data_IF_913121733655
#
_entry.id   IF_913121733655
#
_cell.length_a   1.000
_cell.length_b   1.000
_cell.length_c   1.000
_cell.angle_alpha   90.00
_cell.angle_beta   90.00
_cell.angle_gamma   90.00
#
_symmetry.space_group_name_H-M   'P 1'
#
loop_
_entity.id
_entity.type
_entity.pdbx_description
1 polymer ?
#
# COMPACT_ATOMS: atom_id res chain seq x y z
N UNK A 1 -71.11 37.97 45.25
CA UNK A 1 -70.15 39.27 45.24
C UNK A 1 -68.64 37.80 44.73
N UNK A 2 -68.00 38.37 43.54
CA UNK A 2 -67.05 37.54 42.88
C UNK A 2 -65.61 37.94 43.70
N UNK A 3 -65.02 37.62 44.24
CA UNK A 3 -63.62 37.16 43.80
C UNK A 3 -62.81 36.28 44.07
N UNK A 4 -62.62 35.46 42.44
CA UNK A 4 -60.95 35.66 42.27
C UNK A 4 -60.10 34.86 42.79
N UNK A 5 -59.40 33.95 42.04
CA UNK A 5 -58.46 32.99 42.14
C UNK A 5 -57.10 34.12 41.72
N UNK A 6 -56.38 33.62 42.58
CA UNK A 6 -54.84 33.91 42.35
C UNK A 6 -53.90 33.87 43.57
N UNK A 7 -53.62 31.74 44.07
CA UNK A 7 -52.60 31.29 44.72
C UNK A 7 -52.48 30.05 43.73
N UNK A 8 -51.44 30.42 42.36
CA UNK A 8 -51.08 28.93 42.08
C UNK A 8 -49.71 29.09 41.95
N UNK A 9 -48.66 29.11 42.67
CA UNK A 9 -47.22 28.58 42.58
C UNK A 9 -46.95 28.68 41.43
N UNK A 10 -45.71 29.32 41.60
CA UNK A 10 -44.27 30.04 40.56
C UNK A 10 -43.49 28.50 40.95
N UNK A 11 -43.59 27.29 40.32
CA UNK A 11 -43.01 26.55 39.61
C UNK A 11 -41.62 27.54 39.33
N UNK A 12 -40.57 27.16 39.85
CA UNK A 12 -39.47 28.06 39.53
C UNK A 12 -38.61 28.12 38.02
N UNK A 13 -38.40 28.74 37.73
CA UNK A 13 -37.73 28.39 36.07
C UNK A 13 -36.16 28.00 36.43
N UNK A 14 -36.03 27.03 36.26
CA UNK A 14 -34.04 26.00 36.35
C UNK A 14 -33.39 26.59 35.15
N UNK A 15 -33.14 27.99 35.21
CA UNK A 15 -32.32 28.13 34.55
C UNK A 15 -30.74 27.68 34.41
N UNK A 16 -30.09 27.00 33.74
CA UNK A 16 -29.05 26.89 33.41
C UNK A 16 -27.77 28.04 33.73
N UNK A 17 -27.05 28.00 34.87
CA UNK A 17 -26.12 28.82 35.12
C UNK A 17 -24.85 29.22 33.35
N UNK A 18 -24.65 29.99 32.94
CA UNK A 18 -23.91 30.51 31.98
C UNK A 18 -22.58 30.91 32.65
N UNK A 19 -21.76 29.94 33.03
CA UNK A 19 -20.82 29.25 33.66
C UNK A 19 -19.72 28.69 32.95
N UNK A 20 -18.49 28.45 32.72
CA UNK A 20 -17.15 27.87 32.14
C UNK A 20 -16.12 29.09 31.26
N UNK A 21 -15.52 28.18 30.93
CA UNK A 21 -14.40 28.71 30.22
C UNK A 21 -14.43 28.87 28.55
N UNK A 22 -14.50 30.45 27.71
CA UNK A 22 -14.72 30.58 27.12
C UNK A 22 -13.13 29.89 26.03
N UNK A 23 -14.09 29.14 25.13
CA UNK A 23 -13.11 28.14 24.23
C UNK A 23 -12.74 28.42 22.81
N UNK A 24 -13.69 29.80 22.66
CA UNK A 24 -13.81 29.52 21.73
C UNK A 24 -12.19 30.67 20.67
N UNK A 25 -12.21 30.45 19.29
CA UNK A 25 -10.94 31.25 18.87
C UNK A 25 -10.41 32.53 18.89
N UNK A 26 -12.01 33.11 18.80
CA UNK A 26 -12.32 34.84 19.09
C UNK A 26 -12.83 35.14 19.87
N UNK A 27 -12.50 34.35 21.20
CA UNK A 27 -12.72 34.98 22.68
C UNK A 27 -14.36 35.81 22.57
N UNK A 28 -15.27 34.83 22.22
CA UNK A 28 -16.85 36.05 22.00
C UNK A 28 -17.55 34.86 22.99
N UNK A 29 -17.09 34.38 24.05
CA UNK A 29 -17.92 33.63 24.98
C UNK A 29 -19.40 32.60 23.53
N UNK A 30 -18.84 32.62 22.26
CA UNK A 30 -19.90 31.96 21.67
C UNK A 30 -19.87 30.19 22.24
N UNK A 31 -18.96 29.55 22.82
CA UNK A 31 -19.09 28.31 23.57
C UNK A 31 -17.98 28.81 24.71
N UNK A 32 -18.92 28.07 25.84
CA UNK A 32 -18.26 28.29 26.83
C UNK A 32 -18.48 26.42 27.12
N UNK A 33 -17.47 26.10 28.21
CA UNK A 33 -16.96 25.10 28.15
C UNK A 33 -16.87 24.50 30.25
N UNK A 34 -17.54 23.80 30.90
CA UNK A 34 -17.37 23.70 32.02
C UNK A 34 -17.13 21.95 32.22
N UNK A 35 -15.78 21.41 32.70
CA UNK A 35 -15.24 20.11 33.03
C UNK A 35 -15.75 19.71 34.23
N UNK A 36 -17.38 18.81 34.31
CA UNK A 36 -18.04 18.02 35.08
C UNK A 36 -16.70 16.55 36.08
N UNK A 37 -16.22 16.25 35.00
CA UNK A 37 -15.14 14.88 35.45
C UNK A 37 -13.84 15.10 34.11
N UNK A 38 -12.41 15.18 35.07
CA UNK A 38 -11.57 15.20 33.97
C UNK A 38 -11.52 13.64 33.45
N UNK A 39 -10.64 13.69 32.07
CA UNK A 39 -10.29 13.01 31.55
C UNK A 39 -9.23 12.35 31.83
N UNK A 40 -8.12 11.33 31.22
CA UNK A 40 -7.24 11.18 31.55
C UNK A 40 -5.98 10.91 30.16
N UNK A 41 -4.96 10.79 29.93
CA UNK A 41 -3.95 10.84 28.65
C UNK A 41 -3.35 12.53 28.64
N UNK A 42 -2.53 12.59 27.89
CA UNK A 42 -1.93 14.25 27.28
C UNK A 42 -2.70 14.30 26.10
N UNK A 43 -3.18 13.20 25.05
CA UNK A 43 -3.52 13.59 23.50
C UNK A 43 -4.61 14.04 23.68
N UNK A 44 -5.15 14.83 23.05
CA UNK A 44 -6.83 15.65 22.51
C UNK A 44 -6.72 15.14 21.03
N UNK A 45 -8.20 14.66 20.71
CA UNK A 45 -8.97 14.48 19.21
C UNK A 45 -8.36 15.75 18.31
N UNK A 46 -8.13 15.44 17.01
CA UNK A 46 -7.66 16.09 15.82
C UNK A 46 -8.39 16.43 14.86
N UNK A 47 -8.26 17.53 13.75
CA UNK A 47 -9.00 17.36 12.64
C UNK A 47 -8.84 15.93 12.08
N UNK A 48 -9.86 15.66 11.73
CA UNK A 48 -10.33 14.40 11.05
C UNK A 48 -10.13 12.81 11.87
N UNK A 49 -9.97 13.09 12.97
CA UNK A 49 -10.31 11.99 14.01
C UNK A 49 -11.32 11.76 13.66
N UNK A 50 -11.67 10.21 14.14
CA UNK A 50 -12.97 9.58 14.32
C UNK A 50 -13.51 9.30 15.63
N UNK A 51 -13.95 10.78 16.23
CA UNK A 51 -14.76 10.41 17.78
C UNK A 51 -15.60 9.63 17.82
N UNK A 52 -15.57 9.26 19.43
CA UNK A 52 -16.88 8.65 20.25
C UNK A 52 -17.59 9.18 21.67
N UNK A 53 -18.37 9.67 21.64
CA UNK A 53 -19.07 10.33 22.57
C UNK A 53 -20.49 9.64 23.02
N UNK A 54 -20.71 10.22 24.23
CA UNK A 54 -22.15 10.29 24.65
C UNK A 54 -22.33 11.55 24.51
N UNK A 55 -23.79 11.93 24.77
CA UNK A 55 -24.63 13.10 25.20
C UNK A 55 -25.65 13.26 25.40
N UNK A 56 -25.95 14.31 26.48
CA UNK A 56 -27.46 14.84 26.20
C UNK A 56 -27.15 16.71 25.78
N UNK A 57 -28.86 16.74 25.26
CA UNK A 57 -28.76 18.31 24.78
C UNK A 57 -30.09 18.81 25.31
N UNK A 58 -29.72 19.72 25.75
CA UNK A 58 -31.20 20.34 26.39
C UNK A 58 -31.25 21.94 26.16
N UNK A 59 -32.48 22.46 26.42
CA UNK A 59 -32.69 23.69 25.98
C UNK A 59 -31.91 24.33 26.93
N UNK A 60 -31.79 26.04 27.22
CA UNK A 60 -31.53 26.31 28.73
C UNK A 60 -32.34 27.08 29.55
N UNK A 61 -33.84 26.42 29.37
CA UNK A 61 -34.14 26.43 30.68
C UNK A 61 -34.58 24.74 30.72
N UNK A 62 -33.56 24.19 30.18
CA UNK A 62 -33.66 22.72 31.01
C UNK A 62 -34.24 21.20 29.80
N UNK A 63 -35.29 21.90 29.21
CA UNK A 63 -36.05 21.21 27.99
C UNK A 63 -35.32 20.58 27.32
N UNK A 64 -35.36 18.94 27.37
CA UNK A 64 -33.95 17.64 27.09
C UNK A 64 -35.28 17.80 25.44
N UNK A 65 -33.63 17.86 24.19
CA UNK A 65 -34.81 17.72 22.96
C UNK A 65 -33.72 16.40 22.22
N UNK A 66 -32.46 16.02 22.91
CA UNK A 66 -31.85 14.38 21.83
C UNK A 66 -30.71 14.29 22.95
N UNK A 67 -30.47 12.86 23.25
CA UNK A 67 -29.48 12.12 23.84
C UNK A 67 -29.66 10.73 23.24
N UNK A 68 -28.00 10.95 22.84
CA UNK A 68 -27.36 9.21 22.45
C UNK A 68 -27.20 8.16 23.60
N UNK A 69 -27.85 8.82 25.14
CA UNK A 69 -28.11 7.44 26.12
C UNK A 69 -29.49 6.93 25.91
N UNK A 70 -29.95 7.99 25.62
CA UNK A 70 -32.07 7.39 25.27
C UNK A 70 -31.51 5.92 24.61
N UNK A 71 -30.68 6.49 23.28
CA UNK A 71 -30.61 5.04 22.07
C UNK A 71 -29.65 4.10 22.57
N UNK A 72 -29.00 4.19 23.69
CA UNK A 72 -27.94 2.69 24.36
C UNK A 72 -26.57 3.20 23.29
N UNK A 73 -26.55 3.97 21.99
CA UNK A 73 -24.73 3.38 21.32
C UNK A 73 -24.52 4.78 21.62
N UNK A 74 -23.72 4.75 21.26
CA UNK A 74 -21.97 5.83 21.18
C UNK A 74 -22.55 6.73 19.95
N UNK A 75 -22.98 7.65 19.82
CA UNK A 75 -22.35 8.60 18.87
C UNK A 75 -21.38 9.15 17.86
N UNK A 76 -20.63 8.35 16.95
CA UNK A 76 -19.69 9.24 16.43
C UNK A 76 -19.75 9.62 15.11
N UNK A 77 -18.82 11.07 14.85
CA UNK A 77 -18.75 11.61 13.87
C UNK A 77 -16.59 12.02 13.76
N UNK A 78 -16.88 12.55 12.58
CA UNK A 78 -15.22 13.41 11.91
C UNK A 78 -15.16 13.99 12.80
N UNK A 79 -13.98 14.75 13.75
CA UNK A 79 -14.17 16.22 13.69
C UNK A 79 -13.27 16.54 12.90
N UNK A 80 -13.72 18.10 12.85
CA UNK A 80 -13.31 19.50 12.54
C UNK A 80 -13.62 19.45 10.51
N UNK A 81 -14.50 18.27 10.36
CA UNK A 81 -15.27 17.96 8.96
C UNK A 81 -16.17 18.89 9.11
N UNK A 82 -17.25 19.35 10.08
CA UNK A 82 -18.41 20.14 9.74
C UNK A 82 -19.59 18.87 9.92
N UNK A 83 -19.40 18.06 9.85
CA UNK A 83 -20.56 16.53 10.59
C UNK A 83 -21.82 17.13 11.62
N UNK A 84 -20.99 17.91 12.62
CA UNK A 84 -21.87 18.69 13.99
C UNK A 84 -21.84 19.79 13.63
N UNK A 85 -22.47 20.71 14.75
CA UNK A 85 -22.50 21.76 14.69
C UNK A 85 -21.14 22.43 15.45
N UNK A 86 -20.58 24.05 15.04
CA UNK A 86 -19.31 24.70 14.91
C UNK A 86 -19.23 24.25 16.89
N UNK A 87 -19.89 24.58 17.66
CA UNK A 87 -19.76 24.22 19.20
C UNK A 87 -18.85 22.95 19.40
N UNK A 88 -19.58 22.15 18.66
CA UNK A 88 -19.32 20.48 19.05
C UNK A 88 -17.42 20.34 18.42
N UNK A 89 -17.64 20.86 17.15
CA UNK A 89 -16.11 20.74 16.30
C UNK A 89 -14.86 21.50 17.27
N UNK A 90 -15.08 22.93 17.72
CA UNK A 90 -14.67 23.42 18.80
C UNK A 90 -14.42 22.88 20.15
N UNK A 91 -15.58 22.23 21.09
CA UNK A 91 -15.85 21.80 22.33
C UNK A 91 -15.07 20.53 22.57
N UNK A 92 -14.74 19.23 21.54
CA UNK A 92 -14.59 17.95 21.25
C UNK A 92 -13.35 17.56 21.32
N UNK A 93 -12.96 19.18 20.20
CA UNK A 93 -11.24 19.15 20.13
C UNK A 93 -10.66 19.52 21.49
N UNK A 94 -11.22 19.63 22.37
CA UNK A 94 -10.46 20.24 23.82
C UNK A 94 -10.61 19.15 24.84
N UNK A 95 -11.11 17.72 24.43
CA UNK A 95 -11.47 17.30 25.64
C UNK A 95 -10.33 15.83 25.40
N UNK A 96 -10.25 15.40 26.90
CA UNK A 96 -9.47 14.04 26.57
C UNK A 96 -10.52 13.05 26.99
N UNK A 97 -9.82 11.44 26.60
CA UNK A 97 -9.98 10.12 27.05
C UNK A 97 -10.91 10.64 28.24
N UNK A 98 -12.28 9.88 28.21
CA UNK A 98 -12.71 9.87 29.81
C UNK A 98 -13.54 11.20 30.49
N UNK A 99 -13.20 12.37 29.60
CA UNK A 99 -13.93 13.78 30.09
C UNK A 99 -15.15 14.11 30.00
N UNK A 100 -16.19 14.33 31.02
CA UNK A 100 -17.42 14.71 30.61
C UNK A 100 -17.54 15.95 30.97
N UNK A 101 -18.15 16.94 30.00
CA UNK A 101 -18.15 18.48 30.25
C UNK A 101 -19.58 19.04 30.01
N UNK A 102 -19.84 20.32 30.07
CA UNK A 102 -20.97 20.91 29.96
C UNK A 102 -20.66 21.66 28.87
N UNK A 103 -21.08 22.10 27.52
CA UNK A 103 -20.78 22.99 26.59
C UNK A 103 -22.12 23.54 26.64
N UNK A 104 -22.02 25.21 26.56
CA UNK A 104 -23.07 26.08 26.26
C UNK A 104 -22.72 26.87 25.13
N UNK A 105 -23.29 26.92 23.87
CA UNK A 105 -23.50 26.80 22.72
C UNK A 105 -24.37 28.37 22.40
N UNK A 106 -23.98 29.07 21.73
CA UNK A 106 -24.93 30.43 20.76
C UNK A 106 -25.47 29.95 20.15
N UNK A 107 -26.31 30.66 18.94
CA UNK A 107 -26.73 30.34 18.49
C UNK A 107 -26.19 30.13 17.19
N UNK A 108 -25.20 31.19 17.17
CA UNK A 108 -23.65 31.52 15.75
C UNK A 108 -22.59 30.14 15.90
N UNK A 109 -23.07 29.27 16.68
CA UNK A 109 -22.24 28.10 16.83
C UNK A 109 -22.83 27.26 16.63
N UNK A 110 -24.55 26.92 16.95
CA UNK A 110 -25.15 26.22 16.42
C UNK A 110 -26.32 26.25 15.80
N UNK A 111 -27.65 26.42 15.57
CA UNK A 111 -28.22 26.06 14.39
C UNK A 111 -29.14 27.82 13.81
N UNK A 112 -28.16 28.84 14.43
CA UNK A 112 -28.61 30.16 14.37
C UNK A 112 -29.91 30.51 14.40
N UNK A 113 -30.21 31.50 13.44
CA UNK A 113 -31.46 32.43 13.03
C UNK A 113 -32.66 31.18 12.66
N UNK A 114 -32.18 30.00 12.01
CA UNK A 114 -33.42 29.53 11.26
C UNK A 114 -33.94 28.04 12.90
N UNK A 115 -32.63 28.05 13.36
CA UNK A 115 -32.78 26.69 14.65
C UNK A 115 -33.07 25.14 13.65
N UNK A 116 -33.69 24.40 14.07
CA UNK A 116 -34.07 23.04 13.89
C UNK A 116 -35.48 22.58 14.31
N UNK A 117 -36.30 23.21 13.52
CA UNK A 117 -37.52 22.75 14.01
C UNK A 117 -38.45 21.04 14.08
N UNK A 118 -38.81 20.62 14.38
CA UNK A 118 -39.52 21.41 15.57
C UNK A 118 -38.96 21.59 17.39
N UNK A 119 -37.79 20.80 17.12
CA UNK A 119 -36.96 21.00 18.74
C UNK A 119 -36.35 21.73 19.17
N UNK A 120 -35.72 23.00 18.22
CA UNK A 120 -35.06 23.80 18.22
C UNK A 120 -35.17 24.67 17.86
N UNK A 121 -35.64 26.02 18.52
CA UNK A 121 -36.42 27.03 17.89
C UNK A 121 -35.26 27.97 17.24
N UNK A 122 -35.79 28.84 16.59
CA UNK A 122 -34.51 30.41 16.31
C UNK A 122 -33.53 30.83 16.89
N UNK A 123 -32.61 30.93 17.10
CA UNK A 123 -31.72 31.70 17.79
C UNK A 123 -31.63 31.15 19.62
N UNK A 124 -31.28 29.61 19.19
CA UNK A 124 -31.23 28.95 20.97
C UNK A 124 -30.15 29.01 21.16
N UNK A 125 -29.80 29.06 22.32
CA UNK A 125 -29.08 28.71 23.22
C UNK A 125 -29.55 27.19 23.44
N UNK A 126 -27.93 26.30 23.12
CA UNK A 126 -27.66 24.96 23.53
C UNK A 126 -27.68 24.38 24.21
N UNK A 127 -27.16 23.55 25.40
CA UNK A 127 -26.65 23.52 26.46
C UNK A 127 -26.11 21.75 26.33
N UNK A 128 -24.96 21.41 25.93
CA UNK A 128 -24.89 20.03 25.80
C UNK A 128 -23.61 19.58 27.16
N UNK A 129 -24.48 18.30 27.67
CA UNK A 129 -23.20 17.59 28.36
C UNK A 129 -23.51 15.94 27.68
N UNK A 130 -21.23 16.33 27.10
CA UNK A 130 -20.78 15.40 26.27
C UNK A 130 -19.94 14.94 27.22
N UNK A 131 -19.51 13.18 27.08
CA UNK A 131 -18.70 12.28 27.72
C UNK A 131 -17.93 11.73 26.27
N UNK A 132 -16.53 12.26 25.92
CA UNK A 132 -15.49 11.42 25.61
C UNK A 132 -15.39 9.86 25.62
N UNK A 133 -15.18 9.23 25.02
CA UNK A 133 -14.88 7.84 25.00
C UNK A 133 -13.74 7.47 24.89
N UNK A 134 -13.44 8.07 23.38
CA UNK A 134 -12.33 7.26 21.95
C UNK A 134 -12.81 8.47 21.38
N UNK A 135 -11.35 8.29 20.91
CA UNK A 135 -10.66 9.06 19.16
C UNK A 135 -9.61 7.68 18.51
N UNK A 136 -9.92 7.68 17.28
CA UNK A 136 -9.28 7.34 16.64
C UNK A 136 -8.55 8.53 15.69
N UNK A 137 -7.35 8.03 14.90
CA UNK A 137 -6.90 8.57 13.56
C UNK A 137 -7.21 7.94 12.79
N UNK A 138 -7.48 8.59 11.01
CA UNK A 138 -7.92 8.17 9.95
C UNK A 138 -6.97 7.21 9.11
N UNK A 139 -7.40 6.15 8.86
CA UNK A 139 -6.48 5.20 8.08
C UNK A 139 -6.53 5.23 7.26
N UNK A 140 -5.23 5.34 6.23
CA UNK A 140 -5.27 5.67 5.26
C UNK A 140 -5.21 4.77 4.19
N UNK A 141 -4.93 3.45 4.89
CA UNK A 141 -4.80 2.26 3.99
C UNK A 141 -6.06 1.95 3.42
N UNK A 142 -5.37 1.12 1.68
CA UNK A 142 -6.91 0.52 1.23
C UNK A 142 -7.23 -0.43 1.76
N UNK A 143 -7.18 -1.15 2.24
CA UNK A 143 -7.67 -2.29 2.84
C UNK A 143 -8.07 -2.32 4.78
N UNK A 144 -8.13 -0.53 4.92
CA UNK A 144 -8.44 -0.21 6.33
C UNK A 144 -7.76 -1.52 7.68
N UNK A 145 -6.34 -1.77 7.21
CA UNK A 145 -5.54 -2.47 7.90
C UNK A 145 -5.30 -2.04 9.32
N UNK A 146 -5.54 -0.65 9.62
CA UNK A 146 -4.87 0.30 10.61
C UNK A 146 -3.83 0.47 10.35
N UNK A 147 -2.84 0.15 9.00
CA UNK A 147 -1.56 -0.07 8.86
C UNK A 147 -0.67 1.56 8.99
N UNK A 148 -1.51 2.33 8.33
CA UNK A 148 -1.06 4.14 8.57
C UNK A 148 -2.27 4.81 9.04
N UNK A 149 -2.22 5.54 9.97
CA UNK A 149 -2.94 6.12 11.05
C UNK A 149 -2.54 7.50 10.73
N UNK A 150 -3.17 8.12 10.13
CA UNK A 150 -3.31 9.99 10.16
C UNK A 150 -4.01 10.70 11.30
N UNK A 151 -2.89 11.47 11.88
CA UNK A 151 -3.55 12.68 12.42
C UNK A 151 -3.40 14.05 12.05
N UNK A 152 -4.45 14.88 11.59
CA UNK A 152 -4.11 16.10 11.03
C UNK A 152 -3.46 17.40 11.79
N UNK A 153 -2.43 18.09 11.68
CA UNK A 153 -2.27 18.99 12.87
C UNK A 153 -2.59 20.16 12.44
N UNK A 154 -2.02 20.13 11.12
CA UNK A 154 -2.77 21.52 10.03
C UNK A 154 -3.59 20.97 8.89
N UNK A 155 -4.02 21.68 8.75
CA UNK A 155 -5.50 21.60 7.55
C UNK A 155 -4.01 22.02 6.28
N UNK A 156 -4.53 21.10 5.07
CA UNK A 156 -4.22 22.04 3.95
C UNK A 156 -5.03 22.54 2.92
N UNK A 157 -5.44 23.23 1.98
CA UNK A 157 -5.65 23.45 0.83
C UNK A 157 -6.11 22.70 -0.05
N UNK A 158 -7.32 23.06 -0.55
CA UNK A 158 -7.64 22.59 -2.09
C UNK A 158 -8.23 20.88 -1.86
N UNK A 159 -8.37 20.19 -2.66
CA UNK A 159 -8.41 19.10 -2.86
C UNK A 159 -7.82 18.05 -3.93
N UNK A 160 -6.75 18.64 -4.51
CA UNK A 160 -5.55 17.56 -5.25
C UNK A 160 -4.94 17.14 -4.15
N UNK A 161 -4.08 16.09 -4.69
CA UNK A 161 -3.50 15.43 -3.58
C UNK A 161 -2.21 14.68 -4.96
N UNK A 162 -1.55 14.57 -4.40
CA UNK A 162 -0.03 13.89 -5.07
C UNK A 162 -0.44 12.71 -5.48
N UNK A 163 0.17 12.16 -6.86
CA UNK A 163 0.02 10.84 -7.46
C UNK A 163 1.12 10.17 -7.52
N UNK A 164 1.12 8.85 -7.78
CA UNK A 164 2.65 8.22 -8.39
C UNK A 164 3.22 8.83 -9.57
N UNK A 165 5.06 9.17 -8.75
CA UNK A 165 5.30 9.88 -10.10
C UNK A 165 5.97 11.87 -10.04
N UNK A 166 4.53 12.33 -9.20
CA UNK A 166 4.49 13.50 -8.58
C UNK A 166 5.45 14.16 -8.33
N UNK A 167 5.84 15.31 -8.38
CA UNK A 167 7.20 16.00 -7.73
C UNK A 167 6.78 16.34 -6.31
N UNK A 168 7.33 16.21 -5.35
CA UNK A 168 6.88 16.82 -4.15
C UNK A 168 7.96 17.13 -3.74
N UNK A 169 7.83 18.52 -3.18
CA UNK A 169 8.50 19.26 -1.60
C UNK A 169 7.73 19.12 0.00
N UNK A 170 8.80 18.87 0.86
CA UNK A 170 8.08 18.03 2.07
C UNK A 170 8.92 18.35 3.12
N UNK A 171 8.84 18.89 4.45
CA UNK A 171 9.43 18.59 5.42
C UNK A 171 9.22 17.02 6.53
N UNK A 172 9.79 16.12 6.63
CA UNK A 172 9.98 15.04 7.49
C UNK A 172 10.76 14.75 8.19
N UNK A 173 10.23 14.29 9.31
CA UNK A 173 10.55 14.08 10.83
C UNK A 173 10.40 12.87 11.04
N UNK A 174 10.90 11.61 10.94
CA UNK A 174 11.03 10.10 11.91
C UNK A 174 11.27 10.09 12.98
N UNK A 175 10.69 9.78 13.48
CA UNK A 175 10.55 9.13 15.17
C UNK A 175 10.25 7.52 15.29
N UNK A 176 11.31 7.09 16.22
CA UNK A 176 10.94 5.22 16.77
C UNK A 176 10.75 5.49 18.22
N UNK A 177 9.84 5.20 19.06
CA UNK A 177 9.80 5.54 20.80
C UNK A 177 10.22 6.64 21.57
N UNK A 178 9.56 7.65 20.19
CA UNK A 178 10.03 9.34 21.11
C UNK A 178 11.57 9.90 20.57
N UNK A 179 12.40 8.82 20.12
CA UNK A 179 13.14 8.95 19.48
C UNK A 179 13.71 9.30 17.97
N UNK A 180 13.55 10.49 18.00
CA UNK A 180 13.77 10.86 16.15
C UNK A 180 15.18 10.40 15.49
N UNK A 181 15.24 9.97 14.14
CA UNK A 181 16.21 9.39 13.78
C UNK A 181 16.21 9.88 12.08
N UNK A 182 15.26 10.96 11.94
CA UNK A 182 15.34 11.37 10.45
C UNK A 182 14.63 12.64 10.66
N UNK A 183 15.20 13.65 10.09
CA UNK A 183 14.38 15.31 9.93
C UNK A 183 15.22 16.12 9.01
N UNK A 184 14.58 16.20 7.62
CA UNK A 184 14.67 16.93 6.03
C UNK A 184 13.98 17.60 5.99
N UNK A 185 14.35 18.36 4.95
CA UNK A 185 13.32 19.03 4.28
C UNK A 185 14.06 18.40 2.57
N UNK A 186 13.23 17.94 1.83
CA UNK A 186 13.20 17.33 0.31
C UNK A 186 12.69 17.81 -0.55
N UNK A 187 13.22 17.86 -1.96
CA UNK A 187 12.38 17.49 -3.12
C UNK A 187 12.45 16.44 -3.73
N UNK A 188 11.44 15.44 -4.35
CA UNK A 188 11.40 14.37 -4.82
C UNK A 188 10.61 13.61 -5.48
N UNK A 189 10.24 12.48 -6.31
CA UNK A 189 9.39 12.37 -7.25
C UNK A 189 8.93 11.25 -6.08
N UNK A 190 7.50 11.07 -6.30
CA UNK A 190 6.61 9.46 -5.51
C UNK A 190 7.32 8.65 -6.23
N UNK A 191 7.81 7.62 -5.10
CA UNK A 191 8.24 6.32 -6.49
C UNK A 191 9.63 6.42 -5.76
N UNK A 192 10.68 7.43 -5.04
CA UNK A 192 11.88 7.51 -5.08
C UNK A 192 12.29 7.12 -3.35
N UNK A 193 11.11 7.54 -2.66
CA UNK A 193 11.00 7.38 -1.07
C UNK A 193 12.43 6.12 -0.84
N UNK A 194 12.39 4.80 -1.34
CA UNK A 194 12.75 4.04 -0.56
C UNK A 194 14.58 4.14 -1.22
N UNK A 195 15.14 4.81 -1.88
CA UNK A 195 16.17 5.45 -2.38
C UNK A 195 17.00 6.67 -1.71
N UNK A 196 15.90 6.94 -0.42
CA UNK A 196 15.47 8.12 0.27
C UNK A 196 16.14 7.38 1.52
N UNK A 197 16.21 6.20 1.81
CA UNK A 197 16.05 5.74 3.24
C UNK A 197 14.08 5.44 3.55
N UNK A 198 13.78 6.49 2.37
CA UNK A 198 11.95 6.03 3.54
C UNK A 198 11.73 4.37 3.52
N UNK A 199 10.54 4.96 4.49
CA UNK A 199 9.60 2.98 4.20
C UNK A 199 8.84 3.43 3.56
N UNK A 200 8.32 2.38 2.77
CA UNK A 200 7.01 2.62 1.51
C UNK A 200 5.87 3.46 2.50
N UNK A 201 5.53 3.66 3.70
CA UNK A 201 4.26 4.21 4.52
C UNK A 201 4.58 5.82 3.87
N UNK A 202 5.65 6.17 3.84
CA UNK A 202 6.10 7.08 4.01
C UNK A 202 5.35 8.27 2.68
N UNK A 203 5.44 7.10 1.42
CA UNK A 203 5.09 7.73 -0.19
C UNK A 203 3.60 7.86 0.46
N UNK A 204 2.78 6.64 0.20
CA UNK A 204 2.01 6.18 0.80
C UNK A 204 1.00 7.63 1.60
N UNK A 205 1.90 8.23 2.92
CA UNK A 205 1.33 9.16 3.64
C UNK A 205 1.32 10.60 2.97
N UNK A 206 2.48 10.50 2.21
CA UNK A 206 2.58 11.97 0.99
C UNK A 206 1.41 12.21 0.28
N UNK A 207 1.26 11.15 -0.51
CA UNK A 207 0.03 10.93 -1.38
C UNK A 207 -1.41 11.07 -1.03
N UNK A 208 -1.74 10.74 0.29
CA UNK A 208 -2.79 10.91 1.03
C UNK A 208 -3.28 12.55 1.58
N UNK A 209 -1.96 13.51 1.32
CA UNK A 209 -1.76 14.58 1.68
C UNK A 209 -2.54 15.50 0.82
N UNK A 210 -3.35 16.61 1.07
CA UNK A 210 -3.37 18.19 1.31
C UNK A 210 -2.10 19.15 0.21
N UNK A 211 -1.89 20.09 -0.02
CA UNK A 211 -0.91 20.86 -0.46
C UNK A 211 -1.49 22.00 1.31
N UNK A 212 -0.43 22.32 1.80
CA UNK A 212 -0.14 22.98 2.76
C UNK A 212 -0.20 21.86 4.17
N UNK A 213 -0.88 20.97 4.14
CA UNK A 213 -1.04 19.91 5.56
C UNK A 213 0.31 19.61 5.43
N UNK A 214 0.09 19.70 7.47
CA UNK A 214 1.26 18.83 7.90
C UNK A 214 -0.05 17.97 8.95
N UNK A 215 0.53 16.64 9.31
CA UNK A 215 -0.21 15.65 10.03
C UNK A 215 1.19 14.80 10.43
N UNK A 216 0.69 13.88 11.74
CA UNK A 216 1.24 12.88 12.37
C UNK A 216 0.77 11.67 11.72
N UNK A 217 1.67 10.87 11.39
CA UNK A 217 1.82 9.11 10.78
C UNK A 217 2.02 7.99 11.70
N UNK A 218 1.05 7.54 11.94
CA UNK A 218 2.11 6.20 13.02
C UNK A 218 1.56 5.18 11.92
N UNK A 219 2.74 4.60 11.74
CA UNK A 219 3.43 2.82 11.01
C UNK A 219 3.32 1.72 11.11
N UNK A 220 2.84 1.00 10.77
CA UNK A 220 2.77 -0.29 11.54
C UNK A 220 4.15 -0.74 10.87
N UNK A 221 4.81 -1.67 11.17
CA UNK A 221 5.87 -2.70 10.81
C UNK A 221 5.53 -3.13 9.12
N UNK A 222 4.56 -3.54 8.47
CA UNK A 222 4.23 -3.90 7.31
C UNK A 222 4.52 -2.15 6.11
N UNK A 223 4.25 -0.87 6.87
CA UNK A 223 4.25 0.18 6.15
C UNK A 223 5.94 0.32 6.46
N UNK A 224 6.09 0.18 8.07
CA UNK A 224 7.92 0.99 8.02
C UNK A 224 8.81 -0.10 7.45
N UNK A 225 9.64 -0.05 8.38
CA UNK A 225 10.73 -1.02 8.14
C UNK A 225 10.45 -2.13 8.08
N UNK A 226 9.54 -3.03 8.46
CA UNK A 226 9.37 -4.62 8.31
C UNK A 226 10.02 -4.76 9.86
N UNK A 227 9.92 -6.44 9.39
CA UNK A 227 10.61 -7.25 10.41
C UNK A 227 12.15 -7.22 10.55
N UNK A 228 13.26 -6.67 9.48
CA UNK A 228 14.12 -6.44 9.55
C UNK A 228 14.82 -5.29 10.43
N UNK A 229 13.71 -4.25 10.46
CA UNK A 229 13.76 -2.88 10.99
C UNK A 229 15.08 -1.76 10.25
N UNK A 230 15.53 -1.18 10.92
CA UNK A 230 16.60 -0.17 9.60
C UNK A 230 18.02 0.11 10.84
N UNK A 231 19.50 -0.97 10.43
CA UNK A 231 20.33 -0.52 11.24
C UNK A 231 20.99 0.75 11.11
N UNK A 232 20.87 1.44 9.93
CA UNK A 232 21.35 2.90 9.83
C UNK A 232 20.74 3.56 10.88
N UNK A 233 19.20 3.95 11.27
CA UNK A 233 18.53 4.74 12.19
C UNK A 233 18.87 3.96 13.58
N UNK A 234 19.50 2.56 13.83
CA UNK A 234 19.23 2.17 14.95
C UNK A 234 17.60 1.58 15.26
N UNK A 235 16.84 1.11 14.26
CA UNK A 235 15.54 0.78 14.56
C UNK A 235 15.39 -0.70 14.47
N UNK A 236 14.83 -1.14 15.88
CA UNK A 236 14.82 -2.61 15.40
C UNK A 236 13.85 -3.36 14.79
N UNK A 237 13.58 -4.15 14.30
CA UNK A 237 12.95 -4.99 13.37
C UNK A 237 11.25 -5.19 13.95
N UNK A 238 10.07 -5.00 13.35
CA UNK A 238 8.80 -5.15 13.66
C UNK A 238 8.57 -3.76 14.60
N UNK A 239 9.19 -2.72 14.62
CA UNK A 239 9.09 -1.30 15.04
C UNK A 239 8.18 -0.49 14.50
N UNK A 240 6.90 0.01 15.38
CA UNK A 240 6.13 0.88 14.75
C UNK A 240 6.70 2.26 14.89
N UNK A 241 6.46 3.31 13.53
CA UNK A 241 7.44 4.49 13.37
C UNK A 241 6.19 5.53 13.60
N UNK A 242 6.58 7.00 13.69
CA UNK A 242 5.65 8.04 13.85
C UNK A 242 6.81 8.81 13.01
N UNK A 243 5.83 9.51 11.82
CA UNK A 243 6.15 10.58 11.07
C UNK A 243 5.57 11.57 10.83
N UNK A 244 6.07 12.93 11.17
CA UNK A 244 5.71 14.05 11.30
C UNK A 244 5.85 14.65 9.65
N UNK A 245 5.02 14.56 8.82
CA UNK A 245 5.31 15.13 7.45
C UNK A 245 4.42 16.65 7.18
N UNK A 246 4.89 17.40 6.78
CA UNK A 246 4.77 18.58 6.06
C UNK A 246 4.50 19.05 4.37
N UNK A 247 3.50 18.83 3.74
CA UNK A 247 3.43 18.67 2.60
C UNK A 247 3.16 19.86 1.90
N UNK A 248 4.74 20.65 1.82
CA UNK A 248 4.33 22.13 1.84
C UNK A 248 4.35 23.03 0.01
N UNK A 249 4.32 21.86 -1.04
CA UNK A 249 4.40 21.80 -2.39
C UNK A 249 4.03 20.47 -3.18
N UNK A 250 3.36 20.04 -4.29
CA UNK A 250 3.51 19.47 -5.13
C UNK A 250 3.03 19.66 -7.06
N UNK A 251 3.50 18.95 -7.97
CA UNK A 251 3.01 18.85 -9.15
C UNK A 251 2.86 17.35 -9.53
N UNK A 252 1.41 17.02 -9.76
CA UNK A 252 1.13 15.80 -10.19
C UNK A 252 1.55 15.42 -11.69
N UNK A 253 2.61 14.33 -11.34
CA UNK A 253 2.51 13.84 -13.04
C UNK A 253 1.20 13.19 -13.68
N UNK A 254 1.42 14.45 -14.95
CA UNK A 254 0.35 13.95 -15.78
C UNK A 254 0.00 12.35 -16.45
N UNK A 255 -0.80 11.94 -16.22
CA UNK A 255 -1.81 10.43 -16.49
C UNK A 255 -1.71 10.38 -17.68
N UNK A 256 -1.83 9.01 -18.24
CA UNK A 256 -1.86 8.82 -19.51
C UNK A 256 -2.62 9.38 -20.26
N UNK A 257 -3.89 9.33 -20.04
CA UNK A 257 -5.10 9.75 -20.71
C UNK A 257 -5.26 11.14 -21.05
N UNK A 258 -4.47 11.98 -19.88
CA UNK A 258 -4.37 13.63 -19.98
C UNK A 258 -2.99 14.36 -20.86
N UNK A 259 -2.63 13.34 -22.10
CA UNK A 259 -1.60 13.44 -22.67
C UNK A 259 -2.08 13.18 -24.20
N UNK A 260 -2.09 14.06 -24.80
CA UNK A 260 -1.99 13.71 -26.56
C UNK A 260 -0.69 13.43 -26.96
N UNK A 261 -1.38 12.63 -27.83
CA UNK A 261 0.22 11.89 -28.53
C UNK A 261 1.34 12.43 -28.89
N UNK A 262 1.55 14.10 -29.14
CA UNK A 262 2.66 14.59 -29.41
C UNK A 262 3.39 14.94 -27.93
N UNK A 263 2.49 15.19 -26.95
CA UNK A 263 3.28 15.48 -25.83
C UNK A 263 3.73 14.15 -25.00
N UNK A 264 3.24 13.46 -25.12
CA UNK A 264 3.62 11.32 -24.79
C UNK A 264 4.75 11.51 -25.03
N UNK A 265 4.92 11.58 -26.27
CA UNK A 265 6.61 11.74 -27.31
C UNK A 265 7.41 12.41 -26.81
N UNK A 266 7.09 13.45 -26.54
CA UNK A 266 7.83 14.90 -25.54
C UNK A 266 8.26 14.36 -24.85
N UNK A 267 7.61 14.08 -23.48
CA UNK A 267 7.78 13.26 -22.47
C UNK A 267 8.03 12.12 -22.44
N UNK A 268 8.03 11.01 -23.38
CA UNK A 268 9.44 9.70 -23.45
C UNK A 268 10.55 10.19 -23.35
N UNK A 269 10.76 10.83 -24.18
CA UNK A 269 11.83 11.41 -24.44
C UNK A 269 12.90 11.94 -23.38
N UNK A 270 12.18 12.86 -22.19
CA UNK A 270 12.42 13.45 -21.14
C UNK A 270 12.96 12.26 -20.51
N UNK A 271 11.79 11.50 -20.17
CA UNK A 271 12.12 10.12 -18.73
C UNK A 271 12.68 9.43 -19.74
N UNK A 272 13.30 8.85 -20.87
CA UNK A 272 14.28 8.09 -21.38
C UNK A 272 15.55 8.88 -20.83
N UNK A 273 15.70 10.09 -20.67
CA UNK A 273 17.37 10.60 -20.57
C UNK A 273 17.52 10.46 -19.21
N UNK A 274 16.15 10.65 -18.44
CA UNK A 274 16.08 10.84 -17.37
C UNK A 274 16.64 9.58 -16.28
N UNK A 275 15.96 8.27 -17.22
CA UNK A 275 16.46 6.83 -16.84
C UNK A 275 17.41 6.36 -17.15
N UNK A 276 18.23 6.99 -18.51
CA UNK A 276 19.71 6.36 -18.48
C UNK A 276 20.52 7.39 -17.36
N UNK A 277 20.02 8.73 -17.28
CA UNK A 277 21.12 9.00 -16.03
C UNK A 277 20.53 8.47 -14.62
N UNK A 278 19.45 7.85 -14.45
CA UNK A 278 19.60 7.07 -12.82
C UNK A 278 20.25 5.56 -13.20
N UNK A 279 20.41 5.01 -14.81
CA UNK A 279 20.89 4.20 -14.49
C UNK A 279 22.62 4.40 -14.66
N UNK A 280 23.08 5.41 -15.37
CA UNK A 280 24.88 5.87 -14.94
C UNK A 280 25.35 5.51 -13.37
N UNK A 281 24.46 6.50 -12.35
CA UNK A 281 24.26 6.14 -11.12
C UNK A 281 24.15 5.23 -10.41
N UNK A 282 23.90 3.87 -11.05
CA UNK A 282 23.82 2.59 -10.25
C UNK A 282 22.35 2.58 -9.76
N UNK A 283 21.34 3.19 -10.17
CA UNK A 283 20.16 3.40 -9.30
C UNK A 283 19.30 3.02 -10.72
N UNK A 284 19.62 1.42 -10.54
CA UNK A 284 18.85 0.43 -11.53
C UNK A 284 17.33 0.31 -11.39
N UNK A 285 16.72 0.00 -10.53
CA UNK A 285 15.33 0.34 -9.76
C UNK A 285 14.77 1.23 -10.39
N UNK A 286 15.80 2.39 -10.24
CA UNK A 286 14.54 3.89 -10.45
C UNK A 286 14.55 4.13 -12.13
N UNK A 287 15.77 3.65 -12.51
CA UNK A 287 15.95 3.36 -14.29
C UNK A 287 14.51 2.90 -14.98
N UNK A 288 14.34 2.03 -14.07
CA UNK A 288 13.35 0.29 -14.31
C UNK A 288 11.87 1.05 -14.31
N UNK A 289 11.32 2.23 -13.24
CA UNK A 289 10.23 2.77 -13.49
C UNK A 289 10.33 4.09 -14.29
N UNK A 290 11.43 4.63 -14.69
CA UNK A 290 10.79 5.56 -15.65
C UNK A 290 10.84 5.03 -16.98
N UNK A 291 11.26 3.85 -17.25
CA UNK A 291 11.19 3.45 -18.89
C UNK A 291 9.90 2.87 -18.88
N UNK A 292 9.44 2.04 -17.69
CA UNK A 292 8.12 1.16 -17.67
C UNK A 292 6.66 2.40 -17.87
N UNK A 293 7.14 3.70 -17.44
CA UNK A 293 6.36 4.74 -17.83
C UNK A 293 6.29 5.21 -19.23
N UNK A 294 7.41 5.04 -20.37
CA UNK A 294 7.41 5.12 -21.44
C UNK A 294 6.43 4.13 -22.30
N UNK A 295 6.91 2.86 -21.60
CA UNK A 295 5.92 1.58 -22.11
C UNK A 295 4.36 2.11 -21.89
N UNK A 296 3.40 2.46 -20.83
CA UNK A 296 2.61 2.79 -20.58
C UNK A 296 2.28 3.59 -21.28
N UNK A 297 2.54 4.88 -21.76
CA UNK A 297 2.09 5.99 -22.03
C UNK A 297 1.83 5.34 -23.58
N UNK A 298 2.69 4.81 -24.60
CA UNK A 298 3.14 4.37 -25.62
C UNK A 298 2.33 3.02 -26.29
N UNK A 299 1.91 1.93 -25.22
CA UNK A 299 1.75 0.44 -25.57
C UNK A 299 0.50 0.58 -26.41
N UNK A 300 -0.59 1.14 -25.73
CA UNK A 300 -2.14 0.90 -26.12
C UNK A 300 -2.61 2.45 -27.30
N UNK A 301 -1.68 3.30 -27.61
CA UNK A 301 -1.36 4.37 -28.86
C UNK A 301 -1.30 3.86 -30.02
N UNK A 302 -2.42 4.02 -30.65
CA UNK A 302 -2.59 3.73 -32.04
C UNK A 302 -3.78 4.75 -33.20
N UNK A 303 -3.77 4.59 -34.19
CA UNK A 303 -4.03 5.75 -35.12
C UNK A 303 -2.93 6.82 -35.52
N UNK A 304 -1.95 6.91 -35.17
CA UNK A 304 -0.72 7.88 -35.48
C UNK A 304 -0.38 8.15 -36.75
N UNK A 305 0.06 9.12 -36.38
CA UNK A 305 0.97 9.29 -37.95
C UNK A 305 2.01 8.52 -38.32
N UNK A 306 2.33 8.39 -39.99
CA UNK A 306 3.27 7.34 -40.13
C UNK A 306 4.44 7.82 -39.59
N UNK A 307 5.11 9.37 -39.43
CA UNK A 307 6.17 9.90 -38.42
C UNK A 307 6.05 9.53 -36.67
N UNK A 308 4.77 9.91 -36.29
CA UNK A 308 4.91 9.16 -34.75
C UNK A 308 4.90 8.28 -34.67
N UNK A 309 4.08 7.03 -35.41
CA UNK A 309 4.13 5.57 -35.13
C UNK A 309 6.13 4.88 -35.36
N UNK A 310 6.45 5.64 -36.59
CA UNK A 310 7.82 5.44 -36.12
C UNK A 310 8.57 5.89 -34.61
N UNK A 311 8.76 7.32 -34.13
CA UNK A 311 8.88 7.60 -33.05
C UNK A 311 8.48 6.85 -32.00
N UNK A 312 7.42 6.69 -32.12
CA UNK A 312 6.91 5.77 -30.87
C UNK A 312 7.61 4.33 -30.91
N UNK A 313 7.28 3.53 -31.92
CA UNK A 313 7.75 2.50 -32.46
C UNK A 313 9.76 2.38 -31.42
N UNK A 314 10.50 3.51 -32.12
CA UNK A 314 11.51 3.90 -31.51
C UNK A 314 11.62 3.86 -29.99
N UNK A 315 11.10 4.39 -29.31
CA UNK A 315 11.00 4.54 -28.02
C UNK A 315 10.28 3.42 -27.36
N UNK A 316 9.55 2.51 -27.59
CA UNK A 316 9.35 1.49 -26.93
C UNK A 316 10.21 0.48 -27.48
N UNK A 317 10.57 0.31 -28.26
CA UNK A 317 11.76 -0.60 -28.84
C UNK A 317 13.54 -0.23 -27.43
N UNK A 318 13.77 1.08 -27.44
CA UNK A 318 14.83 2.20 -26.30
C UNK A 318 13.92 1.67 -25.08
N UNK A 319 12.96 1.65 -24.66
CA UNK A 319 12.50 1.33 -23.19
C UNK A 319 12.60 0.00 -22.69
N UNK A 320 12.24 -1.03 -23.96
CA UNK A 320 12.38 -2.40 -23.27
C UNK A 320 14.03 -2.95 -23.41
N UNK A 321 14.59 -2.83 -24.43
CA UNK A 321 16.15 -2.87 -24.53
C UNK A 321 16.86 -2.44 -22.92
N UNK A 322 16.30 -1.09 -22.82
CA UNK A 322 17.03 -0.45 -21.30
C UNK A 322 16.24 -0.90 -20.07
N UNK A 323 14.65 -1.78 -19.92
CA UNK A 323 14.66 -2.25 -19.29
C UNK A 323 15.08 -3.83 -18.89
N UNK A 324 15.23 -4.74 -20.09
CA UNK A 324 16.18 -5.44 -20.04
C UNK A 324 17.58 -5.53 -19.41
N UNK A 325 18.24 -4.41 -19.60
CA UNK A 325 19.63 -4.09 -18.99
C UNK A 325 19.55 -3.55 -17.33
N UNK A 326 17.69 -3.38 -16.71
CA UNK A 326 18.22 -2.46 -15.80
C UNK A 326 17.73 -4.29 -14.46
N UNK A 327 16.97 -4.96 -15.38
CA UNK A 327 16.65 -5.96 -14.91
C UNK A 327 17.44 -7.06 -14.95
N UNK A 328 18.83 -7.55 -15.94
CA UNK A 328 19.67 -8.09 -16.01
C UNK A 328 20.99 -7.45 -14.67
N UNK A 329 20.71 -6.33 -14.43
CA UNK A 329 21.30 -5.42 -13.09
C UNK A 329 20.79 -5.77 -11.82
N UNK A 330 19.59 -5.73 -11.85
CA UNK A 330 18.91 -6.12 -10.49
C UNK A 330 19.15 -7.64 -10.09
N UNK A 331 19.81 -8.28 -10.94
CA UNK A 331 19.56 -9.99 -11.18
C UNK A 331 17.79 -10.80 -10.84
N UNK A 332 17.11 -10.18 -12.07
CA UNK A 332 15.76 -10.37 -12.32
C UNK A 332 15.42 -11.05 -13.65
N UNK A 333 16.01 -12.06 -14.02
CA UNK A 333 16.25 -12.19 -15.61
C UNK A 333 14.46 -12.96 -15.76
N UNK A 334 13.72 -13.44 -15.50
CA UNK A 334 12.49 -13.46 -15.53
C UNK A 334 11.91 -11.87 -16.53
N UNK A 335 12.35 -11.18 -15.85
CA UNK A 335 11.50 -9.73 -16.30
C UNK A 335 12.57 -9.24 -17.49
N UNK A 336 13.63 -9.41 -17.30
CA UNK A 336 14.46 -9.39 -18.38
C UNK A 336 14.21 -9.90 -19.86
N UNK A 337 14.01 -10.81 -19.74
CA UNK A 337 13.72 -12.11 -20.60
C UNK A 337 11.98 -11.49 -20.79
N UNK A 338 11.17 -10.58 -20.66
CA UNK A 338 9.73 -10.54 -20.88
C UNK A 338 10.38 -8.98 -21.87
N UNK A 339 11.06 -8.41 -21.04
CA UNK A 339 11.57 -7.30 -22.00
C UNK A 339 12.16 -6.95 -22.94
N UNK A 340 13.06 -8.38 -23.16
CA UNK A 340 13.14 -8.81 -24.50
C UNK A 340 12.66 -8.84 -25.34
N UNK A 341 12.02 -10.04 -25.09
CA UNK A 341 10.90 -10.35 -25.89
C UNK A 341 9.53 -9.25 -26.57
N UNK A 342 9.17 -8.54 -25.59
CA UNK A 342 8.92 -6.84 -26.20
C UNK A 342 9.96 -6.30 -27.39
N UNK A 343 10.85 -6.73 -26.98
CA UNK A 343 12.11 -5.38 -27.87
C UNK A 343 12.03 -6.29 -29.26
N UNK A 344 11.90 -7.66 -29.61
CA UNK A 344 12.02 -8.56 -30.37
C UNK A 344 10.52 -8.52 -31.00
N UNK A 345 9.86 -8.18 -30.55
CA UNK A 345 8.40 -7.97 -31.37
C UNK A 345 8.29 -6.39 -32.21
N UNK A 346 9.31 -6.01 -31.73
CA UNK A 346 9.43 -4.72 -32.63
C UNK A 346 10.19 -4.68 -33.33
N UNK A 347 11.66 -5.41 -33.06
CA UNK A 347 12.80 -5.44 -34.27
C UNK A 347 13.14 -6.77 -33.42
N UNK A 348 12.92 -7.83 -34.62
CA UNK A 348 13.31 -9.24 -34.48
C UNK A 348 15.23 -8.97 -34.71
N UNK A 349 15.51 -8.55 -35.41
CA UNK A 349 17.41 -8.72 -35.69
C UNK A 349 18.04 -7.93 -34.74
N UNK A 350 17.16 -7.29 -33.84
CA UNK A 350 17.96 -6.75 -32.34
C UNK A 350 19.41 -7.18 -32.01
N UNK A 351 20.16 -6.89 -32.09
CA UNK A 351 21.67 -7.69 -31.79
C UNK A 351 21.53 -7.53 -30.12
N UNK A 352 21.13 -6.21 -29.60
CA UNK A 352 20.85 -5.69 -28.02
C UNK A 352 19.73 -6.91 -27.02
N UNK A 353 18.95 -7.20 -28.19
CA UNK A 353 17.76 -7.99 -27.26
C UNK A 353 17.93 -9.01 -27.49
N UNK A 354 18.43 -9.85 -28.56
CA UNK A 354 18.62 -11.20 -28.75
C UNK A 354 20.15 -11.60 -27.77
N UNK A 355 21.30 -10.55 -27.33
CA UNK A 355 21.93 -10.83 -26.34
C UNK A 355 22.06 -10.92 -25.06
N UNK A 356 20.72 -9.83 -24.83
CA UNK A 356 20.52 -9.71 -23.31
C UNK A 356 19.13 -11.02 -22.85
N UNK A 357 18.34 -11.47 -23.97
CA UNK A 357 17.97 -12.20 -23.69
C UNK A 357 18.69 -13.49 -23.47
N UNK A 358 19.90 -14.26 -24.30
CA UNK A 358 20.44 -14.90 -23.94
C UNK A 358 21.39 -15.26 -22.49
N UNK A 359 21.66 -13.34 -21.84
CA UNK A 359 21.85 -13.77 -20.84
C UNK A 359 21.27 -13.92 -19.33
N UNK A 360 19.52 -13.70 -20.27
CA UNK A 360 18.64 -13.57 -19.31
C UNK A 360 18.61 -15.43 -18.61
N UNK A 361 18.24 -15.81 -19.70
CA UNK A 361 17.64 -16.94 -19.94
C UNK A 361 19.30 -18.14 -19.47
N UNK A 362 20.76 -17.73 -19.68
CA UNK A 362 21.36 -18.28 -19.49
C UNK A 362 21.74 -18.09 -17.44
N UNK A 363 21.15 -16.81 -17.11
CA UNK A 363 20.86 -16.61 -15.50
C UNK A 363 19.90 -17.33 -15.07
N UNK A 364 18.98 -18.19 -15.30
CA UNK A 364 17.45 -18.72 -15.47
C UNK A 364 17.92 -20.35 -15.61
N UNK A 365 19.61 -20.51 -16.08
CA UNK A 365 20.05 -21.94 -16.70
C UNK A 365 19.44 -22.89 -17.53
N UNK A 366 18.60 -21.88 -18.42
CA UNK A 366 18.00 -22.09 -19.82
C UNK A 366 19.31 -22.35 -20.77
N UNK A 367 19.84 -23.52 -20.79
CA UNK A 367 21.55 -23.13 -21.70
C UNK A 367 20.98 -23.09 -23.01
N UNK A 368 20.50 -24.25 -23.77
CA UNK A 368 20.13 -24.38 -24.72
C UNK A 368 19.16 -23.18 -25.57
N UNK A 369 18.30 -22.95 -24.83
CA UNK A 369 17.88 -21.55 -25.59
C UNK A 369 18.83 -20.35 -25.29
N UNK A 370 19.51 -20.07 -24.50
CA UNK A 370 20.31 -19.18 -23.96
C UNK A 370 21.29 -19.53 -25.53
N UNK A 371 21.76 -20.57 -25.52
CA UNK A 371 22.99 -20.95 -26.96
C UNK A 371 22.37 -20.25 -27.91
N UNK A 372 20.84 -20.68 -28.40
CA UNK A 372 20.30 -20.28 -29.70
C UNK A 372 19.98 -19.15 -30.02
N UNK A 373 20.05 -18.31 -28.41
CA UNK A 373 19.86 -16.37 -28.90
C UNK A 373 21.30 -16.48 -29.31
N UNK A 374 22.06 -16.79 -28.42
CA UNK A 374 23.58 -16.32 -28.76
C UNK A 374 24.28 -16.55 -30.25
N UNK A 375 23.60 -18.03 -30.94
CA UNK A 375 23.95 -18.43 -31.66
C UNK A 375 22.98 -17.59 -33.11
N UNK A 376 22.11 -16.71 -32.75
CA UNK A 376 21.72 -15.84 -33.84
C UNK A 376 22.30 -15.02 -33.75
N UNK A 377 23.14 -14.36 -32.55
CA UNK A 377 23.26 -12.69 -32.44
C UNK A 377 25.10 -13.48 -33.40
N UNK A 378 25.53 -13.90 -33.46
CA UNK A 378 26.40 -14.58 -33.50
C UNK A 378 26.43 -14.59 -35.78
N UNK A 379 25.40 -15.51 -36.11
CA UNK A 379 25.20 -15.49 -37.34
C UNK A 379 24.41 -14.02 -38.01
N UNK A 380 23.52 -13.44 -37.05
CA UNK A 380 23.44 -11.12 -37.71
C UNK A 380 24.81 -10.78 -37.73
N UNK A 381 24.87 -10.89 -36.75
CA UNK A 381 26.57 -10.25 -36.39
C UNK A 381 27.57 -10.74 -36.12
N UNK A 382 28.24 -11.23 -36.98
CA UNK A 382 29.50 -12.15 -36.48
C UNK A 382 30.93 -11.69 -36.48
N UNK A 383 30.96 -10.24 -36.19
CA UNK A 383 31.99 -9.31 -35.23
C UNK A 383 31.61 -9.24 -34.35
N UNK A 384 30.32 -9.86 -33.66
CA UNK A 384 30.48 -9.64 -32.01
C UNK A 384 31.03 -11.06 -31.14
N UNK A 385 32.38 -10.70 -30.67
CA UNK A 385 33.19 -11.55 -30.10
C UNK A 385 32.28 -11.80 -28.88
N UNK A 386 31.76 -10.96 -27.97
CA UNK A 386 31.35 -11.84 -26.57
C UNK A 386 30.06 -12.81 -26.67
N UNK A 387 29.02 -12.81 -28.12
CA UNK A 387 27.98 -13.70 -28.56
C UNK A 387 28.92 -15.11 -28.60
N UNK A 388 30.26 -15.13 -29.20
CA UNK A 388 30.89 -15.94 -29.32
C UNK A 388 31.38 -17.16 -28.80
N UNK A 389 31.41 -16.18 -27.50
CA UNK A 389 32.13 -16.85 -25.91
C UNK A 389 31.08 -17.37 -25.30
N UNK A 390 29.94 -17.00 -25.39
CA UNK A 390 28.86 -17.02 -24.96
C UNK A 390 28.32 -18.41 -25.18
N UNK A 391 28.43 -18.79 -26.68
CA UNK A 391 28.42 -20.03 -27.14
C UNK A 391 28.93 -21.13 -26.65
N UNK A 392 30.43 -20.98 -26.97
CA UNK A 392 30.90 -22.02 -26.01
C UNK A 392 30.47 -22.51 -25.15
N UNK A 393 30.71 -21.09 -23.62
CA UNK A 393 30.15 -21.49 -22.31
C UNK A 393 29.07 -22.39 -22.06
N UNK A 394 28.00 -21.90 -22.92
CA UNK A 394 26.84 -22.49 -22.82
C UNK A 394 26.63 -24.46 -23.01
N UNK A 395 27.62 -24.38 -24.61
CA UNK A 395 27.90 -25.41 -24.35
C UNK A 395 28.56 -26.51 -23.62
N UNK A 396 29.31 -25.54 -22.88
CA UNK A 396 30.66 -26.66 -21.79
C UNK A 396 29.15 -26.65 -20.89
N UNK A 397 28.17 -25.65 -20.15
CA UNK A 397 27.18 -25.65 -19.11
C UNK A 397 26.23 -26.54 -19.23
N UNK A 398 26.01 -26.97 -20.62
CA UNK A 398 25.23 -28.13 -21.29
C UNK A 398 25.34 -29.45 -20.80
N UNK A 399 26.70 -29.26 -21.39
CA UNK A 399 27.67 -30.68 -21.00
C UNK A 399 27.95 -31.06 -19.59
N UNK A 400 28.38 -30.10 -18.55
CA UNK A 400 28.34 -30.80 -17.46
C UNK A 400 27.00 -30.78 -16.70
N UNK A 401 26.12 -30.11 -17.07
CA UNK A 401 24.56 -30.61 -16.86
C UNK A 401 24.23 -32.18 -17.37
N UNK A 402 24.49 -32.62 -18.28
CA UNK A 402 24.06 -33.80 -18.57
C UNK A 402 24.86 -34.79 -17.95
N UNK A 403 26.02 -34.31 -17.78
CA UNK A 403 26.95 -35.32 -17.10
C UNK A 403 26.67 -35.30 -15.68
N UNK A 404 26.18 -34.33 -14.74
CA UNK A 404 25.59 -34.48 -14.13
C UNK A 404 23.90 -35.02 -13.56
N UNK A 405 23.62 -34.64 -14.45
CA UNK A 405 21.96 -35.51 -14.56
C UNK A 405 22.30 -37.05 -15.08
N UNK A 406 23.34 -37.72 -15.58
CA UNK A 406 23.23 -39.45 -15.91
C UNK A 406 23.95 -39.16 -14.75
N UNK A 407 25.40 -38.59 -13.72
CA UNK A 407 24.96 -39.42 -12.84
C UNK A 407 24.29 -39.55 -11.47
N UNK A 408 23.45 -38.80 -11.84
CA UNK A 408 21.92 -38.85 -10.68
C UNK A 408 21.04 -39.89 -10.87
N UNK A 409 20.84 -39.96 -12.10
CA UNK A 409 19.91 -40.93 -12.49
C UNK A 409 20.46 -42.45 -12.25
N UNK A 410 22.14 -42.68 -12.70
CA UNK A 410 22.03 -43.77 -12.85
C UNK A 410 22.59 -44.17 -11.12
N UNK A 411 22.74 -42.92 -10.15
CA UNK A 411 22.59 -43.30 -8.53
C UNK A 411 21.28 -44.01 -8.33
N UNK A 412 20.00 -42.90 -8.48
CA UNK A 412 18.78 -42.94 -8.63
C UNK A 412 18.26 -44.58 -8.85
N UNK A 413 18.93 -45.28 -9.86
CA UNK A 413 18.42 -46.35 -10.61
C UNK A 413 19.32 -47.51 -9.60
N UNK A 414 20.49 -47.38 -9.62
CA UNK A 414 21.13 -48.85 -8.37
C UNK A 414 20.16 -48.22 -6.52
N UNK A 415 19.80 -47.17 -6.48
CA UNK A 415 19.07 -46.75 -5.49
C UNK A 415 17.45 -47.75 -5.82
N UNK A 416 16.96 -47.70 -6.44
CA UNK A 416 15.79 -48.57 -6.58
C UNK A 416 15.96 -49.84 -6.83
N UNK A 417 16.81 -50.49 -7.36
CA UNK A 417 18.05 -52.09 -7.30
C UNK A 417 18.26 -52.06 -6.57
N UNK A 418 18.81 -51.69 -5.40
CA UNK A 418 18.86 -51.85 -3.84
C UNK A 418 17.57 -52.10 -3.07
N UNK A 419 16.52 -51.13 -3.39
CA UNK A 419 15.37 -51.31 -2.63
C UNK A 419 14.78 -52.30 -3.08
N UNK A 420 14.21 -52.88 -4.48
CA UNK A 420 13.79 -53.89 -4.71
C UNK A 420 14.23 -55.26 -3.91
N UNK A 421 15.38 -55.09 -4.70
CA UNK A 421 16.72 -55.99 -4.05
C UNK A 421 16.59 -56.46 -2.40
N UNK A 422 16.20 -55.59 -1.43
CA UNK A 422 16.10 -55.91 -0.24
C UNK A 422 14.54 -55.99 0.35
N UNK A 423 13.60 -55.95 -0.78
CA UNK A 423 11.98 -56.17 -0.66
C UNK A 423 11.63 -57.44 -0.96
N UNK A 424 13.03 -58.26 -1.61
CA UNK A 424 12.75 -59.39 -2.15
C UNK A 424 13.17 -60.29 -1.36
N UNK A 425 14.72 -59.71 -1.30
CA UNK A 425 15.43 -60.87 0.31
C UNK A 425 14.31 -60.60 1.87
N UNK A 426 13.30 -59.77 1.81
CA UNK A 426 12.33 -59.59 2.91
C UNK A 426 11.45 -60.69 2.43
N UNK A 427 10.89 -60.46 1.69
CA UNK A 427 9.89 -61.95 0.94
C UNK A 427 10.36 -63.28 1.15
N UNK A 428 11.80 -63.14 1.07
CA UNK A 428 12.42 -64.64 0.72
C UNK A 428 12.30 -64.79 2.57
N UNK A 429 12.52 -64.07 3.22
CA UNK A 429 13.05 -64.46 4.87
C UNK A 429 11.50 -64.57 5.16
N UNK A 430 10.34 -63.92 4.63
CA UNK A 430 9.29 -64.12 5.51
C UNK A 430 8.66 -65.06 4.92
N UNK A 431 8.97 -65.91 3.50
CA UNK A 431 8.42 -67.30 3.24
C UNK A 431 8.91 -68.54 3.82
N UNK A 432 10.60 -68.35 4.42
CA UNK A 432 11.04 -69.20 4.57
C UNK A 432 11.21 -69.85 6.30
N UNK A 433 9.74 -69.23 6.62
CA UNK A 433 8.64 -69.42 7.65
C UNK A 433 7.69 -70.43 7.35
N UNK A 434 7.59 -70.34 6.66
CA UNK A 434 6.21 -71.59 6.30
C UNK A 434 6.06 -72.59 5.67
N UNK A 435 7.75 -73.47 5.56
CA UNK A 435 7.66 -74.70 5.52
C UNK A 435 8.03 -75.60 6.79
N UNK A 436 6.82 -75.98 7.25
CA UNK A 436 6.67 -76.85 8.39
C UNK A 436 4.80 -76.60 8.37
N UNK A 437 4.12 -77.92 8.19
CA UNK A 437 3.03 -78.67 8.36
C UNK A 437 2.46 -77.76 7.54
N UNK A 438 1.53 -78.72 6.61
CA UNK A 438 0.87 -79.89 6.75
C UNK A 438 -0.13 -80.80 5.47
N UNK A 439 -0.30 -81.47 4.86
CA UNK A 439 -1.10 -82.62 4.61
C UNK A 439 -1.94 -81.99 3.55
N UNK A 440 -1.99 -82.67 1.93
CA UNK A 440 -3.07 -83.29 1.59
C UNK A 440 -4.40 -82.66 1.35
N UNK A 441 -4.92 -83.04 0.49
CA UNK A 441 -6.22 -83.26 -0.27
C UNK A 441 -6.39 -82.84 -1.35
N UNK A 442 -7.07 -84.18 -2.45
CA UNK A 442 -7.02 -83.90 -3.65
C UNK A 442 -8.28 -84.45 -4.29
N UNK A 443 -8.63 -83.69 -5.46
CA UNK A 443 -9.41 -83.81 -6.24
C UNK A 443 -9.94 -82.99 -7.30
N UNK A 444 -9.51 -82.59 -8.36
CA UNK A 444 -9.90 -83.53 -9.62
C UNK A 444 -11.07 -82.67 -10.44
N UNK A 445 -10.70 -82.47 -11.87
CA UNK A 445 -11.87 -82.71 -13.21
C UNK A 445 -11.62 -81.36 -13.83
N UNK A 446 -10.84 -80.74 -14.81
CA UNK A 446 -11.22 -80.80 -16.43
C UNK A 446 -12.11 -80.06 -16.48
N UNK A 447 -12.05 -79.09 -17.37
CA UNK A 447 -11.42 -79.41 -18.63
C UNK A 447 -11.54 -77.50 -19.09
N UNK A 448 -10.68 -77.25 -19.99
CA UNK A 448 -10.74 -76.38 -21.64
C UNK A 448 -11.60 -75.54 -21.61
N UNK A 449 -11.85 -74.26 -22.22
CA UNK A 449 -11.97 -73.63 -23.66
C UNK A 449 -11.27 -73.00 -23.91
N UNK A 450 -10.81 -73.16 -25.56
CA UNK A 450 -9.89 -71.90 -25.82
C UNK A 450 -10.50 -71.18 -26.87
N UNK A 451 -10.72 -70.20 -27.09
CA UNK A 451 -10.85 -68.93 -28.48
C UNK A 451 -11.08 -67.75 -27.95
N UNK A 452 -9.78 -66.81 -28.33
CA UNK A 452 -9.81 -66.71 -29.87
C UNK A 452 -10.41 -64.79 -29.42
N UNK A 453 -9.15 -64.01 -29.37
CA UNK A 453 -8.03 -63.17 -30.82
C UNK A 453 -9.47 -62.15 -31.41
N UNK A 454 -8.53 -60.75 -30.76
CA UNK A 454 -8.84 -59.79 -32.31
C UNK A 454 -9.87 -59.43 -32.95
N UNK A 455 -9.97 -57.67 -32.18
CA UNK A 455 -9.80 -56.59 -33.18
C UNK A 455 -9.23 -54.86 -32.44
#
# INVERSE_FOLDING_TARGET
MTMTAEEQTSEGQHTIPMEGEDITPKKDGGVLKLVKREGTGTELPMTGDKVFVHYVGTLLDGTHFDSSRDRGEKFSFELGKGQVIKAWDIGVATMKVGELCQLICKPEYAYGSAGSPPKIPPNATLVFEVELFEFRGEDITEDEDGGIIRRIITKGEGYSKPNEGAAVEVTVEGSCEGRVFDERELKFEIGDGENLGFPAGVEKAIMAMEQGEEALFTMKPKYGFGNAGNANYNIPGGATLQYKIKLAAFEKAKESWEMNTGEKLEQSSIIKEKGTQYFKEGKYKQASVQYKRIVSWLEHESGLSEEDEKKARALRLAAHLNLAMCFLKLQEPSQALESCDKALELDASSEKALFRRGEALFGMKEFDRARDDFQQVVQLYPANKAAKSQVVLCQKRIKEQHEKDKRVYANMFQKFAERDSKKEAEKVKSGSKENGEDEMEIQNGEKEDASEAKA
#
